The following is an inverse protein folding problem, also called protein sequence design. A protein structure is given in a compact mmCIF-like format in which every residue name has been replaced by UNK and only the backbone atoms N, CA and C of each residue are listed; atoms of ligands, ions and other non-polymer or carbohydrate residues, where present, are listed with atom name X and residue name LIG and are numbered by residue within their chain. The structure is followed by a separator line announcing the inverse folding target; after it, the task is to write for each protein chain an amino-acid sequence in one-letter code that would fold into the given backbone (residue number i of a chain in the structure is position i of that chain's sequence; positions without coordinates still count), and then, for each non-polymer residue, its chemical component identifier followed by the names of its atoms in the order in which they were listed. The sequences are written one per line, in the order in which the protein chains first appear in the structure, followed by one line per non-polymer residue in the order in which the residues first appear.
data_IF_391553159514
#
_entry.id   IF_391553159514
#
_cell.length_a   1.000
_cell.length_b   1.000
_cell.length_c   1.000
_cell.angle_alpha   90.00
_cell.angle_beta   90.00
_cell.angle_gamma   90.00
#
_symmetry.space_group_name_H-M   'P 1'
#
loop_
_entity.id
_entity.type
_entity.pdbx_description
1 polymer ?
#
# COMPACT_ATOMS: atom_id res chain seq x y z
N UNK A 1 -5.19 4.73 -26.69
CA UNK A 1 -4.64 5.47 -25.40
C UNK A 1 -3.79 4.06 -24.68
N UNK A 2 -3.13 3.57 -25.32
CA UNK A 2 -1.92 3.00 -24.55
C UNK A 2 -0.92 3.61 -23.37
N UNK A 3 -1.36 3.73 -22.37
CA UNK A 3 -0.50 4.07 -21.40
C UNK A 3 -0.01 2.59 -20.51
N UNK A 4 1.71 2.79 -22.08
CA UNK A 4 2.40 2.04 -21.30
C UNK A 4 3.14 2.26 -19.58
N UNK A 5 2.16 1.07 -18.73
CA UNK A 5 2.42 1.24 -17.05
C UNK A 5 4.11 0.64 -17.22
N UNK A 6 5.13 1.69 -16.95
CA UNK A 6 6.11 1.08 -16.75
C UNK A 6 6.55 0.68 -15.21
N UNK A 7 7.11 -0.68 -15.55
CA UNK A 7 7.62 -1.55 -14.71
C UNK A 7 6.11 -2.61 -14.18
N UNK A 8 6.08 -3.57 -14.60
CA UNK A 8 5.57 -4.69 -13.51
C UNK A 8 5.73 -5.03 -12.70
N UNK A 9 6.89 -4.65 -11.99
CA UNK A 9 7.28 -4.93 -10.75
C UNK A 9 6.21 -4.54 -9.43
N UNK A 10 5.88 -5.41 -8.51
CA UNK A 10 5.13 -5.08 -6.97
C UNK A 10 6.49 -3.76 -6.46
N UNK A 11 5.99 -2.40 -6.37
CA UNK A 11 6.91 -2.12 -5.72
C UNK A 11 6.54 -0.72 -6.21
N UNK A 12 7.41 0.61 -5.59
CA UNK A 12 7.90 1.67 -6.29
C UNK A 12 8.85 2.01 -7.27
N UNK A 13 8.89 1.63 -8.52
CA UNK A 13 9.80 1.74 -9.70
C UNK A 13 10.22 3.24 -9.94
N UNK A 14 9.47 4.49 -9.08
CA UNK A 14 10.21 5.95 -9.40
C UNK A 14 10.01 6.52 -8.18
N UNK A 15 11.54 6.89 -7.22
CA UNK A 15 11.61 7.19 -6.15
C UNK A 15 11.44 8.34 -5.55
N UNK A 16 11.99 9.13 -6.67
CA UNK A 16 12.30 10.61 -6.82
C UNK A 16 11.03 11.29 -6.52
N UNK A 17 10.14 11.20 -7.10
CA UNK A 17 8.44 11.71 -6.63
C UNK A 17 7.85 10.91 -5.95
N UNK A 18 8.01 10.08 -5.26
CA UNK A 18 7.60 9.17 -3.95
C UNK A 18 7.40 9.97 -2.38
N UNK A 19 8.14 10.57 -2.08
CA UNK A 19 8.71 11.05 -1.07
C UNK A 19 7.25 11.47 -0.41
N UNK A 20 6.37 11.72 -0.74
CA UNK A 20 4.99 12.32 -0.28
C UNK A 20 3.75 10.86 0.32
N UNK A 21 4.25 9.98 -0.91
CA UNK A 21 3.17 8.65 -0.56
C UNK A 21 4.00 7.77 0.28
N UNK A 22 5.73 7.43 0.43
CA UNK A 22 6.74 6.83 1.23
C UNK A 22 6.24 7.54 2.76
N UNK A 23 5.80 8.98 2.80
CA UNK A 23 5.44 9.30 4.38
C UNK A 23 3.91 8.64 4.88
N UNK A 24 3.07 9.74 3.73
CA UNK A 24 1.79 8.48 4.01
C UNK A 24 1.95 7.31 4.59
N UNK A 25 2.74 6.26 3.82
CA UNK A 25 2.10 5.08 3.78
C UNK A 25 3.52 4.53 4.89
N UNK A 26 4.36 4.79 5.12
CA UNK A 26 5.53 4.27 6.31
C UNK A 26 5.36 3.86 7.70
N UNK A 27 4.13 4.55 8.09
CA UNK A 27 3.35 4.39 9.29
C UNK A 27 2.86 3.29 9.92
N UNK A 28 3.81 1.87 9.68
CA UNK A 28 3.13 0.98 9.93
C UNK A 28 4.09 -0.02 10.28
N UNK A 29 4.34 -1.11 10.56
CA UNK A 29 4.99 -2.44 11.08
C UNK A 29 4.79 -3.56 10.07
N UNK A 30 5.65 -4.73 10.17
CA UNK A 30 5.19 -6.46 9.80
C UNK A 30 5.75 -6.67 10.87
N UNK A 31 5.32 -8.05 10.92
CA UNK A 31 5.52 -9.34 12.07
C UNK A 31 6.03 -10.37 11.28
N UNK A 32 7.24 -10.69 11.16
CA UNK A 32 8.23 -11.53 10.86
C UNK A 32 7.64 -13.30 11.34
N UNK A 33 8.16 -14.15 11.25
CA UNK A 33 7.45 -15.74 11.61
C UNK A 33 7.92 -15.86 12.71
N UNK A 34 9.10 -15.11 13.31
CA UNK A 34 9.49 -15.09 15.42
C UNK A 34 8.75 -14.52 16.31
N UNK A 35 7.63 -13.49 15.36
CA UNK A 35 6.87 -12.67 15.98
C UNK A 35 7.75 -11.30 16.53
N UNK A 36 8.51 -11.13 15.66
CA UNK A 36 9.86 -9.73 16.44
C UNK A 36 8.79 -8.62 15.14
N UNK A 37 8.84 -7.49 15.14
CA UNK A 37 8.06 -6.57 14.79
C UNK A 37 9.28 -5.25 14.31
N UNK A 38 9.01 -5.31 12.82
CA UNK A 38 9.75 -4.14 11.92
C UNK A 38 8.75 -3.31 11.59
N UNK A 39 9.65 -1.89 11.27
CA UNK A 39 9.37 -0.90 10.35
C UNK A 39 8.84 -1.26 8.95
N UNK A 40 8.02 -0.97 8.03
CA UNK A 40 7.68 -1.54 7.28
C UNK A 40 8.11 -0.21 5.99
N UNK A 41 9.53 -0.44 5.88
CA UNK A 41 9.91 0.82 4.57
C UNK A 41 10.29 0.20 3.48
N UNK A 42 10.64 1.12 2.61
CA UNK A 42 10.94 0.63 1.17
C UNK A 42 12.20 0.40 1.28
N UNK A 43 13.36 0.24 0.39
CA UNK A 43 14.75 -0.67 0.74
C UNK A 43 15.74 0.73 0.39
N UNK A 44 15.37 1.76 0.03
CA UNK A 44 16.11 3.05 0.06
C UNK A 44 16.07 3.76 0.94
N UNK A 45 14.81 3.82 1.70
CA UNK A 45 14.61 4.43 3.00
C UNK A 45 15.57 3.37 4.52
N UNK A 46 15.42 2.59 4.27
CA UNK A 46 15.94 1.07 5.20
C UNK A 46 17.93 1.37 4.88
N UNK A 47 18.33 1.97 3.56
CA UNK A 47 19.40 2.12 3.39
C UNK A 47 19.92 3.46 3.97
N UNK A 48 19.35 4.43 3.85
CA UNK A 48 19.51 5.73 3.62
C UNK A 48 19.43 6.11 5.09
N UNK A 49 18.58 5.76 6.12
CA UNK A 49 18.24 5.96 7.46
C UNK A 49 19.02 4.62 8.47
N UNK A 50 19.85 3.72 8.24
CA UNK A 50 19.75 3.21 8.94
C UNK A 50 19.52 3.25 10.63
N UNK A 51 20.37 4.23 11.25
CA UNK A 51 20.01 4.61 12.52
C UNK A 51 18.42 4.54 12.93
N UNK A 52 18.35 5.75 12.16
CA UNK A 52 16.75 5.68 12.62
C UNK A 52 15.51 4.55 12.54
N UNK A 53 16.22 3.42 11.58
CA UNK A 53 15.38 1.95 11.55
C UNK A 53 15.97 1.75 12.26
N UNK A 54 16.59 1.50 12.62
CA UNK A 54 17.51 0.84 14.51
C UNK A 54 16.83 1.33 15.19
N UNK A 55 16.52 2.97 15.53
CA UNK A 55 15.74 3.03 16.49
C UNK A 55 14.08 2.89 16.63
N UNK A 56 13.99 3.03 15.23
CA UNK A 56 12.26 2.67 15.28
C UNK A 56 11.69 1.16 15.52
N UNK A 57 12.94 0.53 14.93
CA UNK A 57 13.01 -0.99 15.22
C UNK A 57 12.77 -1.42 17.05
N UNK A 58 13.65 -0.92 17.49
CA UNK A 58 13.75 -1.06 19.05
C UNK A 58 12.25 -0.19 19.81
N UNK A 59 12.06 0.67 19.00
CA UNK A 59 10.64 1.34 20.29
C UNK A 59 9.57 -0.19 19.56
N UNK A 60 9.58 -0.24 18.13
CA UNK A 60 8.47 -1.44 18.26
C UNK A 60 8.78 -2.49 18.65
N UNK A 61 9.31 -3.26 19.53
CA UNK A 61 9.52 -3.87 20.14
C UNK A 61 9.17 -4.18 21.44
N UNK A 62 9.38 -2.82 21.90
CA UNK A 62 9.16 -2.05 23.32
C UNK A 62 7.75 -1.98 23.31
N UNK A 63 6.72 -1.62 22.42
CA UNK A 63 5.80 -1.24 22.23
C UNK A 63 5.16 -0.98 20.71
N UNK A 64 4.37 -1.84 20.59
CA UNK A 64 3.75 -1.60 18.72
C UNK A 64 2.94 -0.46 18.36
N UNK A 65 3.88 1.13 17.85
CA UNK A 65 3.72 2.12 17.09
C UNK A 65 2.98 1.44 15.33
N UNK A 66 1.56 1.80 15.53
CA UNK A 66 1.42 1.94 14.21
C UNK A 66 0.42 0.70 13.87
N UNK A 67 -0.30 0.41 12.36
CA UNK A 67 -0.90 -0.39 12.38
C UNK A 67 0.12 -1.69 11.55
N UNK A 68 -0.92 -2.83 12.42
CA UNK A 68 -0.11 -3.96 11.61
C UNK A 68 -0.47 -4.17 9.92
N UNK A 69 0.65 -3.91 9.26
CA UNK A 69 0.23 -4.14 7.86
C UNK A 69 -0.70 -5.05 7.51
N UNK A 70 -0.08 -6.27 7.81
CA UNK A 70 -1.01 -7.71 7.21
C UNK A 70 -2.53 -7.64 7.82
N UNK A 71 -3.03 -7.03 8.74
CA UNK A 71 -3.83 -6.64 9.62
C UNK A 71 -4.91 -5.76 8.94
N UNK A 72 -4.86 -4.81 8.32
CA UNK A 72 -5.51 -3.87 7.26
C UNK A 72 -5.56 -4.74 5.79
N UNK A 73 -4.68 -5.96 5.38
CA UNK A 73 -5.27 -7.11 4.22
C UNK A 73 -6.48 -7.57 4.56
N UNK A 74 -6.28 -8.18 5.48
CA UNK A 74 -7.16 -8.64 5.98
C UNK A 74 -8.91 -7.98 6.34
N UNK A 75 -8.66 -6.86 6.86
CA UNK A 75 -10.13 -6.23 6.95
C UNK A 75 -10.57 -5.63 5.60
N UNK A 76 -9.20 -5.25 4.30
CA UNK A 76 -9.61 -4.61 3.32
C UNK A 76 -10.67 -6.04 2.64
N UNK A 77 -9.97 -7.11 2.62
CA UNK A 77 -10.95 -8.39 2.30
C UNK A 77 -12.06 -8.77 2.70
N UNK A 78 -12.52 -8.27 3.89
CA UNK A 78 -13.79 -8.20 4.47
C UNK A 78 -14.40 -7.27 4.08
N UNK A 79 -14.21 -5.89 3.62
CA UNK A 79 -14.93 -5.21 3.17
C UNK A 79 -15.61 -5.05 1.76
N UNK A 80 -14.51 -5.75 0.97
CA UNK A 80 -14.83 -6.60 -0.47
C UNK A 80 -13.44 -7.31 -1.12
N UNK A 81 -13.97 -8.48 -0.97
CA UNK A 81 -13.59 -10.05 -1.43
C UNK A 81 -12.73 -9.95 -2.76
N UNK A 82 -13.87 -9.74 -3.87
CA UNK A 82 -12.89 -9.18 -5.11
C UNK A 82 -11.96 -8.34 -5.38
N UNK A 83 -11.98 -7.17 -4.90
CA UNK A 83 -10.60 -6.03 -5.37
C UNK A 83 -9.52 -6.08 -4.10
N UNK A 84 -10.07 -6.68 -2.91
CA UNK A 84 -9.31 -6.64 -1.56
C UNK A 84 -8.26 -8.01 -1.85
N UNK A 85 -8.93 -9.27 -2.02
CA UNK A 85 -8.26 -10.22 -2.53
C UNK A 85 -7.28 -10.27 -4.28
N UNK A 86 -6.97 -9.25 -4.12
CA UNK A 86 -6.25 -9.16 -6.06
C UNK A 86 -5.40 -8.08 -5.42
N UNK A 87 -4.46 -8.34 -5.95
CA UNK A 87 -2.84 -6.95 -5.72
C UNK A 87 -2.34 -6.70 -6.65
N UNK A 88 -2.84 -5.23 -6.98
CA UNK A 88 -2.07 -4.65 -8.14
C UNK A 88 -0.82 -3.97 -7.74
N UNK A 89 -0.06 -3.78 -8.72
CA UNK A 89 0.58 -2.38 -8.79
C UNK A 89 -0.27 -1.47 -9.05
N UNK A 90 0.19 0.08 -8.44
CA UNK A 90 -0.33 0.93 -7.88
C UNK A 90 -1.32 2.00 -8.88
N UNK A 91 -0.01 1.90 -10.34
CA UNK A 91 -0.94 2.45 -11.17
C UNK A 91 -2.03 1.24 -11.89
N UNK A 92 -1.95 0.26 -11.86
CA UNK A 92 -3.02 -0.54 -12.66
C UNK A 92 -4.08 -0.71 -11.34
N UNK A 93 -3.92 -0.13 -10.14
CA UNK A 93 -5.23 -0.26 -8.97
C UNK A 93 -6.04 1.03 -9.31
N UNK A 94 -4.83 2.20 -9.59
CA UNK A 94 -5.78 3.37 -9.88
C UNK A 94 -6.80 3.80 -11.17
N UNK A 95 -6.43 2.84 -12.13
CA UNK A 95 -6.98 2.61 -13.74
C UNK A 95 -8.17 2.00 -12.70
N UNK A 96 -8.00 0.71 -12.45
CA UNK A 96 -9.39 -0.40 -12.32
C UNK A 96 -10.32 0.61 -11.07
N UNK A 97 -9.91 1.17 -10.70
CA UNK A 97 -10.74 2.41 -9.57
C UNK A 97 -11.40 3.03 -10.17
N UNK A 98 -10.75 3.87 -11.01
CA UNK A 98 -11.58 5.27 -12.35
C UNK A 98 -12.34 3.97 -13.18
N UNK A 99 -12.27 3.11 -13.65
CA UNK A 99 -12.65 2.77 -14.24
C UNK A 99 -14.12 1.77 -13.66
N UNK A 100 -14.22 1.52 -12.26
CA UNK A 100 -15.20 1.33 -11.68
C UNK A 100 -16.24 2.35 -11.33
N UNK A 101 -15.66 3.86 -11.05
CA UNK A 101 -16.49 4.67 -10.76
C UNK A 101 -17.04 4.99 -12.44
N UNK A 102 -16.58 5.06 -13.09
CA UNK A 102 -17.04 5.83 -14.60
C UNK A 102 -18.03 4.46 -14.77
N UNK A 103 -18.08 3.42 -14.43
CA UNK A 103 -19.35 2.50 -14.84
C UNK A 103 -20.11 2.58 -14.08
N UNK A 104 -20.31 2.33 -12.84
CA UNK A 104 -20.97 2.73 -11.89
C UNK A 104 -21.82 4.03 -11.91
N UNK A 105 -20.82 5.26 -12.19
CA UNK A 105 -21.83 6.71 -12.55
C UNK A 105 -22.57 6.39 -13.66
N UNK A 106 -22.34 5.88 -15.04
CA UNK A 106 -22.66 5.47 -16.09
C UNK A 106 -24.16 4.74 -15.84
N UNK A 107 -24.28 3.92 -15.19
CA UNK A 107 -25.31 2.97 -14.66
C UNK A 107 -26.31 3.31 -14.02
N UNK A 108 -25.62 4.20 -12.81
CA UNK A 108 -26.70 5.04 -11.91
C UNK A 108 -27.33 6.18 -12.75
N UNK A 109 -26.90 6.61 -13.38
CA UNK A 109 -27.04 8.17 -13.83
C UNK A 109 -28.54 7.39 -15.11
N UNK A 110 -28.71 6.09 -15.38
CA UNK A 110 -30.17 5.64 -16.13
C UNK A 110 -30.84 5.26 -15.36
N UNK A 111 -31.66 5.84 -14.13
CA UNK A 111 -32.48 6.29 -13.39
C UNK A 111 -33.87 6.18 -14.84
N UNK A 112 -34.03 4.97 -15.59
CA UNK A 112 -35.43 5.18 -16.27
C UNK A 112 -36.85 5.65 -15.81
N UNK A 113 -36.90 7.04 -15.97
CA UNK A 113 -37.83 7.13 -15.97
C UNK A 113 -39.45 6.40 -16.59
#
# INVERSE_FOLDING_TARGET
NNLVLPDQRLGCGHYDQRGMICRLFAYNYTVNKYGQRKLAACKPIMLAQTEQVKEANILLAANPLGPKASDYYSQLRFIDYWHGSQLHPIAQAIQIAIEAILTDSRYRGKKAG
#
